data_IF_728535757944
#
_entry.id   IF_728535757944
#
_cell.length_a   1.000
_cell.length_b   1.000
_cell.length_c   1.000
_cell.angle_alpha   90.00
_cell.angle_beta   90.00
_cell.angle_gamma   90.00
#
_symmetry.space_group_name_H-M   'P 1'
#
loop_
_entity.id
_entity.type
_entity.pdbx_description
1 polymer ?
#
# COMPACT_ATOMS: atom_id res chain seq x y z
N UNK A 1 10.46 30.60 15.67
CA UNK A 1 9.79 31.32 15.14
C UNK A 1 9.28 30.88 13.44
N UNK A 2 9.65 29.81 12.88
CA UNK A 2 9.28 29.24 11.53
C UNK A 2 8.16 28.49 12.07
N UNK A 3 7.46 28.02 11.40
CA UNK A 3 5.90 27.04 11.81
C UNK A 3 6.36 26.04 10.96
N UNK A 4 6.85 25.74 10.07
CA UNK A 4 7.11 24.31 9.41
C UNK A 4 8.68 24.65 8.91
N UNK A 5 9.29 25.60 8.71
CA UNK A 5 10.55 26.22 8.42
C UNK A 5 10.52 25.43 6.76
N UNK A 6 9.60 25.74 6.26
CA UNK A 6 9.01 25.40 4.44
C UNK A 6 9.55 26.10 3.92
N UNK A 7 10.41 27.33 3.66
CA UNK A 7 10.57 28.18 3.13
C UNK A 7 9.47 29.27 2.25
N UNK A 8 9.33 29.13 0.95
CA UNK A 8 8.55 29.50 0.04
C UNK A 8 7.37 28.59 0.18
N UNK A 9 6.33 28.66 0.41
CA UNK A 9 5.26 27.82 0.88
C UNK A 9 3.59 28.61 0.24
N UNK A 10 2.58 27.61 0.28
CA UNK A 10 1.13 28.73 0.06
C UNK A 10 -0.24 27.69 0.66
N UNK A 11 0.05 28.54 1.94
CA UNK A 11 -0.73 27.73 3.35
C UNK A 11 -2.13 28.71 3.92
N UNK A 12 -2.61 28.54 4.03
CA UNK A 12 -3.80 29.48 3.98
C UNK A 12 -3.56 29.93 5.43
N UNK A 13 -3.86 30.92 6.10
CA UNK A 13 -3.99 31.77 7.10
C UNK A 13 -5.03 32.82 7.61
N UNK A 14 -5.68 31.75 8.86
CA UNK A 14 -6.93 32.57 9.70
C UNK A 14 -6.58 33.08 10.86
N UNK A 15 -7.48 34.01 11.35
CA UNK A 15 -7.56 34.85 12.57
C UNK A 15 -7.88 33.11 13.47
N UNK A 16 -7.52 33.38 14.58
CA UNK A 16 -7.49 32.23 15.60
C UNK A 16 -8.46 33.02 17.01
N UNK A 17 -9.44 32.23 17.40
CA UNK A 17 -10.05 32.47 18.53
C UNK A 17 -9.47 31.51 19.79
N UNK A 18 -8.50 32.05 20.50
CA UNK A 18 -7.52 30.77 21.85
C UNK A 18 -8.63 30.64 22.89
N UNK A 19 -9.13 29.18 22.84
CA UNK A 19 -9.57 28.78 24.16
C UNK A 19 -9.12 28.58 24.85
N UNK A 20 -8.05 28.10 25.10
CA UNK A 20 -6.72 27.80 26.90
C UNK A 20 -5.35 27.61 25.92
N UNK A 21 -4.90 27.75 26.71
CA UNK A 21 -3.49 27.91 26.56
C UNK A 21 -3.03 26.67 27.43
N UNK A 22 -2.03 25.39 27.07
CA UNK A 22 -1.78 24.26 27.77
C UNK A 22 -0.16 24.51 27.83
N UNK A 23 0.42 25.25 29.13
CA UNK A 23 1.31 25.40 29.50
C UNK A 23 2.09 24.04 29.60
N UNK A 24 3.65 24.44 29.00
CA UNK A 24 4.50 23.07 29.21
C UNK A 24 6.05 23.78 29.02
N UNK A 25 7.02 23.29 29.74
CA UNK A 25 8.33 23.26 29.97
C UNK A 25 8.83 23.45 28.75
N UNK A 26 8.78 22.60 27.76
CA UNK A 26 9.64 22.23 26.39
C UNK A 26 8.91 23.17 25.54
N UNK A 27 7.42 23.20 25.38
CA UNK A 27 6.73 23.81 24.61
C UNK A 27 5.51 24.25 25.04
N UNK A 28 4.66 25.83 24.87
CA UNK A 28 3.35 25.42 25.26
C UNK A 28 2.57 25.55 24.12
N UNK A 29 1.20 25.33 23.99
CA UNK A 29 0.15 24.73 22.78
C UNK A 29 -0.83 25.53 22.97
N UNK A 30 -1.74 26.28 22.77
CA UNK A 30 -2.66 27.39 22.31
C UNK A 30 -3.70 26.33 21.73
N UNK A 31 -4.62 25.40 22.50
CA UNK A 31 -5.97 25.60 22.09
C UNK A 31 -7.11 26.56 21.59
N UNK A 32 -6.89 26.46 19.66
CA UNK A 32 -7.98 27.46 19.21
C UNK A 32 -8.58 27.26 18.23
N UNK A 33 -9.97 28.02 17.22
CA UNK A 33 -10.71 27.51 16.41
C UNK A 33 -9.84 28.58 15.03
N UNK A 34 -9.96 28.05 13.80
CA UNK A 34 -9.94 28.94 12.91
C UNK A 34 -11.05 30.16 13.08
N UNK A 35 -11.07 31.52 12.27
CA UNK A 35 -11.91 31.80 12.22
C UNK A 35 -12.24 32.04 11.10
N UNK A 36 -11.92 33.99 10.10
CA UNK A 36 -12.04 33.88 9.20
C UNK A 36 -10.53 33.54 8.05
N UNK A 37 -10.45 33.91 7.32
CA UNK A 37 -9.26 33.57 6.61
C UNK A 37 -8.78 34.90 6.03
N UNK A 38 -7.46 35.05 6.45
CA UNK A 38 -7.24 36.31 6.36
C UNK A 38 -6.03 36.45 4.79
N UNK A 39 -5.76 35.56 4.40
CA UNK A 39 -4.67 35.48 3.33
C UNK A 39 -4.04 33.98 3.23
N UNK A 40 -2.49 34.23 2.72
CA UNK A 40 -2.00 33.16 2.24
C UNK A 40 -0.64 33.35 2.88
N UNK A 41 0.15 32.07 3.14
CA UNK A 41 1.55 32.25 4.23
C UNK A 41 1.85 31.89 2.76
N UNK A 42 3.33 32.49 2.68
CA UNK A 42 3.87 32.90 1.31
C UNK A 42 5.31 32.38 1.96
N UNK A 43 5.71 33.00 2.70
CA UNK A 43 7.15 32.70 3.57
C UNK A 43 7.07 32.00 4.82
N UNK A 44 7.93 31.15 5.14
CA UNK A 44 7.95 30.37 6.43
C UNK A 44 9.41 30.14 6.26
N UNK A 45 10.41 31.29 7.46
CA UNK A 45 11.69 30.62 7.43
C UNK A 45 11.99 31.52 8.90
N UNK A 46 13.03 30.46 9.34
CA UNK A 46 13.92 31.15 10.71
C UNK A 46 13.63 32.47 11.63
N UNK A 47 14.02 33.46 10.45
CA UNK A 47 13.71 35.16 10.76
C UNK A 47 12.23 35.54 10.83
N UNK A 48 11.43 35.24 10.02
CA UNK A 48 9.96 35.56 9.74
C UNK A 48 8.84 34.84 8.90
N UNK A 49 7.60 35.13 9.56
CA UNK A 49 6.45 34.43 8.44
C UNK A 49 6.25 35.42 7.91
N UNK A 50 6.09 35.46 6.08
CA UNK A 50 5.64 36.31 5.63
C UNK A 50 3.83 35.80 5.06
N UNK A 51 3.04 37.15 4.95
CA UNK A 51 1.30 36.28 4.59
C UNK A 51 1.46 37.25 3.61
N UNK A 52 0.59 37.53 2.77
CA UNK A 52 -0.12 38.27 1.87
C UNK A 52 -1.62 37.78 2.23
N UNK A 53 -2.56 39.02 2.35
CA UNK A 53 -4.11 39.46 2.05
C UNK A 53 -4.61 38.89 0.91
N UNK A 54 -3.79 39.86 -0.12
CA UNK A 54 -4.32 39.64 -1.82
C UNK A 54 -4.23 38.15 -2.26
N UNK A 55 -4.02 36.71 -1.71
CA UNK A 55 -3.46 35.44 -2.28
C UNK A 55 -4.64 34.94 -1.64
N UNK A 56 -4.95 34.15 -1.96
CA UNK A 56 -6.31 33.21 -1.57
C UNK A 56 -5.38 31.54 -1.96
N UNK A 57 -5.34 31.15 -1.00
CA UNK A 57 -4.58 29.55 -0.87
C UNK A 57 -5.66 28.54 -1.51
N UNK A 58 -4.93 27.51 -2.45
CA UNK A 58 -5.62 26.61 -3.31
C UNK A 58 -5.75 25.30 -2.03
N UNK A 59 -6.96 25.12 -1.78
CA UNK A 59 -7.71 23.94 -0.94
C UNK A 59 -7.76 22.29 -1.84
N UNK A 60 -7.21 21.74 -1.03
CA UNK A 60 -8.09 19.99 -1.78
C UNK A 60 -9.07 19.78 -0.76
N UNK A 61 -10.50 20.05 -1.52
CA UNK A 61 -11.76 19.45 -1.28
C UNK A 61 -11.55 17.70 -0.56
N UNK A 62 -12.59 17.44 0.43
CA UNK A 62 -11.89 15.79 0.76
C UNK A 62 -13.70 15.39 1.37
N UNK A 63 -13.97 14.67 0.61
CA UNK A 63 -15.22 14.24 1.50
C UNK A 63 -14.82 12.72 2.20
N UNK A 64 -15.37 12.71 2.77
CA UNK A 64 -15.23 11.42 4.27
C UNK A 64 -16.36 10.93 4.55
N UNK A 65 -17.06 9.89 4.00
CA UNK A 65 -17.65 8.70 4.28
C UNK A 65 -17.36 7.96 5.53
N UNK A 66 -18.56 7.74 6.49
CA UNK A 66 -18.42 7.10 7.43
C UNK A 66 -19.18 5.95 7.47
N UNK A 67 -18.93 4.89 7.49
CA UNK A 67 -20.16 3.83 7.55
C UNK A 67 -19.53 2.85 8.62
N UNK A 68 -20.32 3.37 10.34
CA UNK A 68 -20.03 2.32 11.14
C UNK A 68 -20.47 0.69 11.28
N UNK A 69 -19.63 0.28 12.31
CA UNK A 69 -19.87 -1.46 12.07
C UNK A 69 -21.47 -1.75 12.95
N UNK A 70 -21.45 -0.41 13.95
CA UNK A 70 -22.57 -0.65 14.72
C UNK A 70 -23.88 0.24 14.36
N UNK A 71 -25.25 -0.87 14.30
CA UNK A 71 -26.11 0.01 13.98
C UNK A 71 -26.67 0.95 14.30
N UNK A 72 -25.99 1.45 15.85
CA UNK A 72 -26.90 2.35 16.30
C UNK A 72 -26.24 3.94 16.22
N UNK A 73 -24.86 3.57 15.07
CA UNK A 73 -24.75 4.72 14.99
C UNK A 73 -24.83 4.81 13.79
N UNK A 74 -25.41 6.03 13.73
CA UNK A 74 -25.91 6.64 12.36
C UNK A 74 -24.40 7.02 11.06
N UNK A 75 -24.49 6.55 9.79
CA UNK A 75 -23.67 6.71 8.69
C UNK A 75 -23.54 8.68 8.52
N UNK A 76 -22.41 8.98 8.50
CA UNK A 76 -21.98 10.71 8.28
C UNK A 76 -20.93 10.73 7.09
N UNK A 77 -21.39 11.79 6.53
CA UNK A 77 -20.64 12.46 5.88
C UNK A 77 -19.93 13.71 5.79
N UNK A 78 -18.57 13.38 5.94
CA UNK A 78 -17.78 14.87 6.29
C UNK A 78 -17.16 15.65 5.01
N UNK A 79 -17.49 17.15 4.99
CA UNK A 79 -16.82 17.62 4.10
C UNK A 79 -16.09 18.75 4.87
N UNK A 80 -14.15 18.45 4.02
CA UNK A 80 -13.76 19.25 4.46
C UNK A 80 -12.52 19.58 3.76
N UNK A 81 -11.93 20.78 3.79
CA UNK A 81 -11.23 21.45 2.93
C UNK A 81 -9.48 21.02 3.68
N UNK A 82 -8.31 20.38 2.95
CA UNK A 82 -7.51 20.68 3.45
C UNK A 82 -6.30 21.59 2.57
N UNK A 83 -5.33 21.94 3.18
CA UNK A 83 -4.39 23.10 2.15
C UNK A 83 -3.53 22.21 1.25
N UNK A 84 -3.24 22.71 0.01
CA UNK A 84 -2.84 21.85 -1.30
C UNK A 84 -1.39 22.12 -0.60
N UNK A 85 -1.00 21.05 -0.52
CA UNK A 85 0.83 21.59 -0.01
C UNK A 85 1.63 19.84 0.05
N UNK A 86 2.67 19.50 -0.69
CA UNK A 86 3.26 18.28 -1.07
C UNK A 86 3.48 17.88 0.60
N UNK A 87 3.51 18.35 1.45
CA UNK A 87 3.94 17.85 2.79
C UNK A 87 3.15 17.51 3.74
N UNK A 88 2.18 18.89 3.66
CA UNK A 88 0.43 18.90 4.43
C UNK A 88 -0.65 18.06 4.24
N UNK A 89 -0.82 18.09 2.91
CA UNK A 89 -2.23 17.28 2.14
C UNK A 89 -2.14 15.79 3.08
N UNK A 90 -1.20 15.09 2.08
CA UNK A 90 -1.27 13.61 2.37
C UNK A 90 -1.74 13.34 4.06
N UNK A 91 -0.74 13.71 4.86
CA UNK A 91 -1.18 13.83 6.47
C UNK A 91 -2.10 14.73 7.09
N UNK A 92 -3.15 15.33 6.32
CA UNK A 92 -4.47 16.02 6.89
C UNK A 92 -5.19 15.18 6.30
N UNK A 93 -5.44 14.45 5.17
CA UNK A 93 -6.31 13.72 4.28
C UNK A 93 -6.33 12.21 5.29
N UNK A 94 -5.22 12.06 5.51
CA UNK A 94 -4.95 10.58 6.29
C UNK A 94 -5.95 10.90 8.14
N UNK A 95 -5.47 11.73 8.31
CA UNK A 95 -6.09 12.43 9.65
C UNK A 95 -7.43 12.09 9.22
N UNK A 96 -8.26 12.99 8.79
CA UNK A 96 -9.59 12.69 7.95
C UNK A 96 -10.01 11.84 8.45
N UNK A 97 -9.48 10.58 7.98
CA UNK A 97 -10.16 8.90 7.49
C UNK A 97 -10.02 8.44 8.72
N UNK A 98 -8.51 8.44 9.58
CA UNK A 98 -8.38 8.03 11.30
C UNK A 98 -9.14 8.70 12.27
N UNK A 99 -9.75 9.63 11.81
CA UNK A 99 -11.15 10.34 12.75
C UNK A 99 -12.31 9.57 12.79
N UNK A 100 -12.46 9.62 10.92
CA UNK A 100 -13.57 9.07 10.99
C UNK A 100 -13.53 7.91 11.11
N UNK A 101 -12.89 7.13 11.31
CA UNK A 101 -12.92 5.39 11.49
C UNK A 101 -12.95 5.19 12.90
N UNK A 102 -12.08 6.17 13.62
CA UNK A 102 -11.82 6.14 15.06
C UNK A 102 -13.70 6.54 15.86
N UNK A 103 -14.29 7.50 15.70
CA UNK A 103 -15.88 7.11 15.33
C UNK A 103 -16.00 6.32 15.28
N UNK A 104 -16.36 5.92 13.88
CA UNK A 104 -17.24 5.04 13.22
C UNK A 104 -17.05 3.26 14.17
N UNK A 105 -15.72 3.05 14.91
CA UNK A 105 -14.88 1.93 15.71
C UNK A 105 -14.76 2.22 16.75
N UNK A 106 -15.71 2.21 18.06
CA UNK A 106 -15.60 3.09 19.63
C UNK A 106 -15.08 1.81 20.28
N UNK A 107 -15.14 0.35 19.88
CA UNK A 107 -15.28 -0.34 20.80
C UNK A 107 -13.92 -1.48 20.71
N UNK A 108 -13.28 -2.14 21.65
CA UNK A 108 -12.21 -2.95 21.89
C UNK A 108 -12.54 -4.29 20.75
N UNK A 109 -13.33 -4.12 19.39
CA UNK A 109 -14.23 -5.64 19.43
C UNK A 109 -12.86 -5.97 18.00
N UNK A 110 -12.80 -7.67 17.14
CA UNK A 110 -12.44 -7.81 16.05
C UNK A 110 -13.03 -6.88 14.99
N UNK A 111 -12.77 -6.30 14.00
CA UNK A 111 -13.22 -4.87 13.30
C UNK A 111 -12.55 -5.35 11.68
N UNK A 112 -13.11 -5.30 10.93
CA UNK A 112 -12.64 -5.47 9.44
C UNK A 112 -13.20 -4.11 8.70
N UNK A 113 -12.29 -3.25 8.31
CA UNK A 113 -12.20 -1.69 7.58
C UNK A 113 -12.24 -2.14 5.72
N UNK A 114 -13.00 -1.96 4.99
CA UNK A 114 -13.32 -1.73 3.88
C UNK A 114 -12.88 -0.41 3.74
N UNK A 115 -11.78 0.12 2.85
CA UNK A 115 -11.25 1.52 2.61
C UNK A 115 -11.50 1.83 1.14
N UNK A 116 -12.25 2.70 0.40
CA UNK A 116 -12.12 3.28 -0.40
C UNK A 116 -11.72 4.68 -0.89
N UNK A 117 -10.79 4.79 -1.83
CA UNK A 117 -10.80 6.50 -2.32
C UNK A 117 -11.01 6.23 -4.14
N UNK A 118 -11.88 7.38 -3.92
CA UNK A 118 -11.62 7.90 -5.35
C UNK A 118 -10.57 9.50 -5.45
N UNK A 119 -9.37 9.32 -6.20
CA UNK A 119 -9.22 10.97 -6.14
C UNK A 119 -8.91 11.14 -7.57
N UNK A 120 -9.67 12.60 -7.71
CA UNK A 120 -9.72 13.66 -8.76
C UNK A 120 -8.46 14.01 -9.06
N UNK A 121 -7.61 13.47 -10.19
CA UNK A 121 -6.44 14.70 -10.67
C UNK A 121 -6.36 15.55 -11.98
N UNK A 122 -5.88 16.32 -11.81
CA UNK A 122 -4.99 17.46 -13.17
C UNK A 122 -3.82 16.75 -13.10
N UNK A 123 -3.59 16.10 -14.40
CA UNK A 123 -2.54 16.17 -14.91
C UNK A 123 -2.34 17.14 -16.05
N UNK A 124 -0.22 16.66 -16.69
CA UNK A 124 -0.15 17.59 -18.08
C UNK A 124 -1.07 16.93 -19.32
N UNK A 125 -1.87 15.51 -19.05
CA UNK A 125 -2.06 15.31 -20.55
C UNK A 125 -3.58 15.34 -19.98
N UNK A 126 -4.84 16.06 -18.51
CA UNK A 126 -5.81 16.42 -18.67
C UNK A 126 -6.40 15.75 -17.36
N UNK A 127 -7.60 15.33 -17.99
CA UNK A 127 -8.31 14.78 -15.94
C UNK A 127 -8.10 13.23 -15.95
N UNK A 128 -7.75 13.01 -15.04
CA UNK A 128 -7.47 11.83 -14.33
C UNK A 128 -7.99 11.45 -12.67
N UNK A 129 -8.43 10.20 -13.15
CA UNK A 129 -9.60 9.76 -11.84
C UNK A 129 -8.36 8.08 -11.34
N UNK A 130 -8.14 8.30 -9.85
CA UNK A 130 -7.62 7.42 -9.59
C UNK A 130 -8.65 6.37 -8.78
N UNK A 131 -8.94 5.33 -8.64
CA UNK A 131 -9.84 4.40 -7.67
C UNK A 131 -9.07 3.32 -7.18
N UNK A 132 -9.27 3.41 -5.71
CA UNK A 132 -8.63 2.00 -5.29
C UNK A 132 -9.58 1.95 -3.85
N UNK A 133 -9.32 0.67 -3.55
CA UNK A 133 -10.10 -0.62 -2.52
C UNK A 133 -9.21 -1.14 -2.21
N UNK A 134 -9.43 -1.21 -0.67
CA UNK A 134 -8.70 -1.89 0.32
C UNK A 134 -9.47 -2.25 1.53
N UNK A 135 -8.89 -3.55 1.82
CA UNK A 135 -9.67 -4.43 3.27
C UNK A 135 -8.89 -4.96 4.11
N UNK A 136 -8.53 -4.34 5.11
CA UNK A 136 -7.68 -4.76 6.31
C UNK A 136 -8.48 -4.99 7.86
N UNK A 137 -7.62 -6.40 7.88
CA UNK A 137 -8.28 -6.56 9.85
C UNK A 137 -7.52 -6.05 10.82
N UNK A 138 -8.33 -5.59 11.61
CA UNK A 138 -7.96 -5.14 12.89
C UNK A 138 -8.07 -5.64 14.35
N UNK A 139 -7.50 -6.73 14.84
CA UNK A 139 -7.93 -7.67 16.12
C UNK A 139 -7.85 -6.20 17.47
N UNK A 140 -9.06 -6.55 18.12
CA UNK A 140 -9.71 -6.30 19.31
C UNK A 140 -9.65 -4.39 19.15
N UNK A 141 -9.53 -3.78 17.54
CA UNK A 141 -10.10 -2.69 17.23
C UNK A 141 -8.33 -1.69 17.65
N UNK A 142 -7.30 -2.64 17.50
CA UNK A 142 -6.19 -1.94 18.28
C UNK A 142 -5.37 -0.88 17.79
N UNK A 143 -5.52 -1.10 16.13
CA UNK A 143 -4.61 0.20 16.12
C UNK A 143 -5.30 0.90 14.24
N UNK A 144 -6.61 1.46 14.10
CA UNK A 144 -7.25 2.09 12.96
C UNK A 144 -6.31 2.91 12.67
N UNK A 145 -4.71 3.84 13.29
CA UNK A 145 -3.66 4.91 12.59
C UNK A 145 -3.10 4.00 11.37
N UNK A 146 -3.42 2.57 11.57
CA UNK A 146 -2.55 2.02 10.00
C UNK A 146 -3.42 2.11 9.05
N UNK A 147 -4.89 2.73 8.86
CA UNK A 147 -5.28 3.35 7.96
C UNK A 147 -4.82 4.77 7.15
N UNK A 148 -3.40 5.38 7.42
CA UNK A 148 -2.59 6.33 7.14
C UNK A 148 -1.66 5.70 6.15
N UNK A 149 -1.28 4.66 5.92
CA UNK A 149 -0.37 4.07 5.14
C UNK A 149 -0.78 3.09 3.95
N UNK A 150 -2.75 3.69 3.75
CA UNK A 150 -3.51 2.69 2.68
C UNK A 150 -3.02 3.44 1.49
N UNK A 151 -2.96 2.95 0.53
CA UNK A 151 -2.54 2.60 -0.65
C UNK A 151 -3.46 4.70 -1.36
N UNK A 152 -4.37 4.94 -1.11
CA UNK A 152 -4.99 5.82 -1.49
C UNK A 152 -4.22 7.48 -1.18
N UNK A 153 -3.78 6.92 0.25
CA UNK A 153 -2.55 8.54 1.13
C UNK A 153 -1.45 8.39 0.23
N UNK A 154 -0.87 6.69 0.34
CA UNK A 154 0.33 6.57 -0.83
C UNK A 154 0.30 7.29 -2.49
N UNK A 155 -0.65 7.16 -3.00
CA UNK A 155 -1.40 7.41 -4.41
C UNK A 155 -1.21 9.41 -4.16
N UNK A 156 -2.06 9.70 -3.07
CA UNK A 156 -1.55 11.32 -2.71
C UNK A 156 -0.37 11.92 -2.83
N UNK A 157 0.47 11.31 -1.67
CA UNK A 157 1.44 11.55 -1.51
C UNK A 157 2.22 11.39 -3.13
N UNK A 158 2.28 10.61 -3.72
CA UNK A 158 3.29 9.88 -5.28
C UNK A 158 2.64 10.86 -6.05
N UNK A 159 1.35 11.73 -6.12
CA UNK A 159 0.98 12.64 -7.01
C UNK A 159 1.67 13.83 -6.81
N UNK A 160 1.33 14.45 -5.73
CA UNK A 160 2.06 15.58 -4.98
C UNK A 160 3.96 15.97 -5.32
N UNK A 161 4.41 14.84 -5.09
CA UNK A 161 5.81 14.15 -4.81
C UNK A 161 6.38 13.82 -5.37
N UNK A 162 5.99 13.72 -7.59
CA UNK A 162 7.26 13.14 -7.89
C UNK A 162 7.84 13.91 -8.64
N UNK A 163 8.68 13.15 -9.42
CA UNK A 163 9.78 13.95 -10.88
C UNK A 163 9.25 13.93 -12.18
N UNK A 164 8.32 13.29 -12.33
CA UNK A 164 7.47 13.41 -13.80
C UNK A 164 7.19 14.80 -14.03
N UNK A 165 5.92 15.17 -13.51
CA UNK A 165 5.00 16.62 -13.44
C UNK A 165 4.49 16.88 -12.78
N UNK A 166 4.21 17.94 -12.60
CA UNK A 166 3.22 19.05 -11.52
C UNK A 166 1.77 18.61 -11.64
N UNK A 167 1.23 17.58 -10.88
CA UNK A 167 -0.10 17.29 -10.91
C UNK A 167 -0.99 17.84 -10.12
N UNK A 168 -2.26 18.43 -10.14
CA UNK A 168 -3.18 18.95 -9.00
C UNK A 168 -3.75 17.78 -8.32
N UNK A 169 -4.38 17.87 -7.38
CA UNK A 169 -5.70 17.28 -6.39
C UNK A 169 -6.82 18.21 -6.73
N UNK A 170 -7.70 17.76 -7.30
CA UNK A 170 -9.17 18.18 -7.56
C UNK A 170 -9.71 18.29 -6.59
N UNK A 171 -10.02 16.70 -6.08
CA UNK A 171 -10.64 16.45 -4.93
C UNK A 171 -10.32 15.07 -4.95
N UNK A 172 -10.46 14.71 -3.50
CA UNK A 172 -10.22 13.25 -2.92
C UNK A 172 -11.87 12.86 -2.08
N UNK A 173 -12.46 11.81 -2.50
CA UNK A 173 -13.30 11.32 -1.67
C UNK A 173 -12.51 9.67 -1.24
N UNK A 174 -12.86 9.78 0.44
CA UNK A 174 -12.73 8.40 0.95
C UNK A 174 -13.53 7.84 1.69
N UNK A 175 -14.11 6.37 2.00
CA UNK A 175 -14.86 5.84 2.42
C UNK A 175 -14.49 4.66 3.02
N UNK A 176 -14.38 4.98 4.73
CA UNK A 176 -14.10 4.10 5.37
C UNK A 176 -15.56 3.52 6.40
N UNK A 177 -15.36 1.70 5.54
CA UNK A 177 -16.56 0.84 6.36
C UNK A 177 -16.40 0.06 7.25
N UNK A 178 -16.48 0.08 8.36
CA UNK A 178 -16.24 -0.89 9.30
C UNK A 178 -17.53 -2.13 9.64
N UNK A 179 -16.88 -3.29 9.55
CA UNK A 179 -18.28 -4.45 10.45
C UNK A 179 -17.43 -5.14 11.02
N UNK A 180 -18.15 -5.77 12.17
CA UNK A 180 -17.96 -6.89 13.24
C UNK A 180 -17.56 -8.04 12.59
N UNK A 181 -16.73 -8.71 13.43
CA UNK A 181 -15.64 -10.26 12.95
C UNK A 181 -14.48 -10.04 12.38
N UNK A 182 -14.29 -11.54 12.48
CA UNK A 182 -12.78 -11.93 12.71
C UNK A 182 -12.96 -12.78 10.50
N UNK A 183 -13.25 -12.28 9.80
CA UNK A 183 -12.99 -13.06 8.82
C UNK A 183 -11.53 -13.11 8.19
N UNK A 184 -10.54 -13.89 9.22
CA UNK A 184 -9.67 -14.48 8.88
C UNK A 184 -9.19 -15.89 9.00
N UNK A 185 -8.44 -16.07 8.45
CA UNK A 185 -7.52 -17.49 8.39
C UNK A 185 -6.24 -17.01 8.64
N UNK A 186 -5.70 -18.08 9.07
CA UNK A 186 -4.45 -17.82 9.61
C UNK A 186 -3.49 -19.05 8.84
N UNK A 187 -2.70 -19.20 8.14
CA UNK A 187 -2.01 -20.00 7.60
C UNK A 187 -0.66 -20.41 9.13
N UNK A 188 -0.88 -21.40 9.27
CA UNK A 188 0.16 -22.31 10.49
C UNK A 188 0.98 -22.70 10.09
N UNK A 189 1.34 -23.57 9.24
CA UNK A 189 2.17 -24.11 8.42
C UNK A 189 2.32 -24.74 7.26
N UNK A 190 2.71 -24.71 6.49
CA UNK A 190 3.03 -25.09 5.05
C UNK A 190 3.71 -26.51 5.09
N UNK A 191 3.68 -27.28 4.28
CA UNK A 191 4.29 -29.07 4.28
C UNK A 191 4.28 -28.90 2.64
N UNK A 192 5.58 -29.80 2.62
CA UNK A 192 5.16 -30.34 1.11
C UNK A 192 5.27 -31.87 1.21
N UNK A 193 4.66 -32.54 0.46
CA UNK A 193 4.57 -34.39 1.12
C UNK A 193 5.64 -35.24 -0.07
N UNK A 194 6.13 -34.72 -1.12
CA UNK A 194 6.46 -35.18 -1.61
C UNK A 194 8.42 -35.28 -1.09
N UNK A 195 9.26 -36.16 -1.13
CA UNK A 195 10.66 -36.34 -0.96
C UNK A 195 11.86 -35.73 -1.93
N UNK A 196 10.91 -36.32 -2.97
CA UNK A 196 11.63 -35.92 -4.03
C UNK A 196 10.95 -34.97 -5.48
N UNK A 197 11.56 -34.13 -5.68
CA UNK A 197 10.87 -32.96 -6.45
C UNK A 197 11.42 -32.91 -7.95
N UNK A 198 11.28 -33.40 -8.87
CA UNK A 198 11.28 -33.27 -10.72
C UNK A 198 11.07 -31.63 -11.33
N UNK A 199 11.55 -31.31 -11.72
CA UNK A 199 11.11 -30.66 -13.53
C UNK A 199 10.15 -31.35 -13.33
N UNK A 200 8.84 -30.52 -14.27
CA UNK A 200 7.91 -31.49 -14.88
C UNK A 200 6.74 -31.40 -13.40
N UNK A 201 7.07 -32.15 -12.49
CA UNK A 201 6.46 -32.15 -11.16
C UNK A 201 5.69 -30.89 -10.86
N UNK A 202 4.30 -32.15 -10.64
CA UNK A 202 2.97 -31.73 -9.47
C UNK A 202 3.26 -31.74 -8.61
N UNK A 203 3.54 -30.44 -7.95
CA UNK A 203 4.30 -30.26 -6.13
C UNK A 203 2.25 -30.02 -5.55
N UNK A 204 2.34 -31.39 -4.64
CA UNK A 204 1.26 -30.86 -3.52
C UNK A 204 1.76 -30.26 -2.53
N UNK A 205 1.43 -29.39 -2.10
CA UNK A 205 1.37 -28.18 -1.18
C UNK A 205 0.51 -28.61 -0.31
N UNK A 206 0.25 -28.94 1.34
CA UNK A 206 -0.25 -29.08 2.46
C UNK A 206 -0.82 -27.83 2.93
N UNK A 207 -1.55 -27.19 3.60
CA UNK A 207 -1.73 -26.20 3.97
C UNK A 207 -2.63 -26.82 5.41
N UNK A 208 -1.73 -25.74 6.47
CA UNK A 208 -2.38 -26.06 7.60
C UNK A 208 -3.09 -24.40 7.99
N UNK A 209 -4.75 -24.07 7.98
CA UNK A 209 -4.96 -23.28 8.36
C UNK A 209 -5.67 -23.38 9.26
N UNK A 210 -6.10 -22.02 10.12
CA UNK A 210 -6.57 -21.66 11.42
C UNK A 210 -7.46 -20.63 11.05
N UNK A 211 -8.90 -21.14 11.69
CA UNK A 211 -9.60 -19.59 12.01
C UNK A 211 -8.96 -19.26 13.55
N UNK A 212 -8.76 -17.77 13.80
CA UNK A 212 -8.34 -17.34 14.57
C UNK A 212 -9.00 -18.17 15.62
N UNK A 213 -10.17 -17.98 16.06
CA UNK A 213 -10.87 -18.76 17.22
C UNK A 213 -11.73 -19.75 16.47
N UNK A 214 -10.89 -20.44 15.83
CA UNK A 214 -11.63 -21.92 15.13
C UNK A 214 -10.62 -22.99 14.79
N UNK A 215 -11.49 -24.01 14.44
CA UNK A 215 -10.50 -25.31 13.91
C UNK A 215 -9.51 -25.24 12.86
N UNK A 216 -8.60 -26.02 13.52
CA UNK A 216 -7.77 -26.11 12.15
C UNK A 216 -7.93 -27.20 11.08
N UNK A 217 -7.95 -26.53 9.55
CA UNK A 217 -8.55 -27.24 8.72
C UNK A 217 -7.11 -27.84 8.04
N UNK A 218 -7.33 -28.20 6.97
CA UNK A 218 -5.90 -28.86 5.82
C UNK A 218 -6.97 -28.84 4.85
N UNK A 219 -5.55 -27.93 4.17
CA UNK A 219 -6.39 -27.71 2.33
C UNK A 219 -5.32 -28.42 1.86
N UNK A 220 -5.14 -28.59 0.45
CA UNK A 220 -4.43 -28.84 -0.85
C UNK A 220 -4.39 -28.25 -1.71
N UNK A 221 -2.84 -27.82 -2.44
CA UNK A 221 -2.64 -26.45 -3.37
C UNK A 221 -1.27 -27.85 -4.30
N UNK A 222 -2.06 -27.81 -5.70
CA UNK A 222 -0.85 -27.90 -6.44
C UNK A 222 0.06 -27.16 -7.50
N UNK A 223 0.81 -26.87 -7.22
CA UNK A 223 1.79 -25.97 -7.78
C UNK A 223 2.43 -27.08 -9.09
N UNK A 224 2.60 -26.40 -10.35
CA UNK A 224 3.58 -27.10 -11.30
C UNK A 224 5.20 -26.38 -11.16
N UNK A 225 6.15 -27.36 -11.35
CA UNK A 225 7.53 -26.47 -10.94
C UNK A 225 7.82 -26.40 -12.75
N UNK A 226 8.13 -25.48 -12.92
CA UNK A 226 8.95 -25.22 -14.56
C UNK A 226 9.36 -26.53 -14.73
N UNK A 227 9.60 -27.11 -16.34
CA UNK A 227 10.09 -27.87 -16.98
C UNK A 227 11.48 -27.53 -17.21
N UNK A 228 11.95 -26.30 -17.13
CA UNK A 228 13.14 -26.06 -17.01
C UNK A 228 13.70 -25.60 -15.73
N UNK A 229 13.06 -26.05 -14.66
CA UNK A 229 14.23 -25.88 -13.48
C UNK A 229 14.86 -27.01 -13.02
N UNK A 230 15.40 -27.76 -13.98
CA UNK A 230 15.69 -29.08 -13.33
C UNK A 230 17.63 -28.31 -13.01
N UNK A 231 17.89 -29.10 -11.54
CA UNK A 231 19.05 -28.51 -11.37
C UNK A 231 19.15 -27.19 -10.48
N UNK A 232 18.28 -26.58 -10.46
CA UNK A 232 17.57 -25.42 -9.33
C UNK A 232 17.21 -25.65 -8.05
N UNK A 233 17.58 -25.31 -7.06
CA UNK A 233 17.11 -24.62 -5.72
C UNK A 233 15.31 -23.67 -6.15
N UNK A 234 14.51 -24.24 -5.83
CA UNK A 234 13.75 -23.25 -6.14
C UNK A 234 12.92 -22.85 -4.48
N UNK A 235 12.18 -21.87 -4.60
CA UNK A 235 11.60 -20.85 -2.83
C UNK A 235 9.90 -20.15 -3.56
N UNK A 236 9.44 -21.58 -2.68
CA UNK A 236 7.82 -21.15 -2.16
C UNK A 236 7.22 -20.66 -1.71
N UNK A 237 6.82 -19.24 -1.83
CA UNK A 237 5.96 -18.57 -0.67
C UNK A 237 4.84 -18.64 -0.66
N UNK A 238 4.19 -19.06 -0.01
CA UNK A 238 2.67 -19.03 0.23
C UNK A 238 1.92 -17.16 1.43
N UNK A 239 1.28 -17.05 1.13
CA UNK A 239 0.80 -15.54 1.40
C UNK A 239 -0.43 -15.08 1.16
N UNK A 240 -0.89 -14.24 1.90
CA UNK A 240 -2.44 -13.75 1.69
C UNK A 240 -2.14 -12.17 0.66
N UNK A 241 -3.14 -12.12 -0.02
CA UNK A 241 -3.36 -11.40 -1.48
C UNK A 241 -2.69 -9.77 -1.22
N UNK A 242 -3.52 -9.53 0.04
CA UNK A 242 -3.31 -8.47 0.94
C UNK A 242 -1.64 -7.92 1.08
N UNK A 243 -1.19 -8.95 1.44
CA UNK A 243 0.06 -8.71 2.05
C UNK A 243 1.13 -8.77 0.31
N UNK A 244 0.54 -9.59 -0.46
CA UNK A 244 1.72 -9.85 -1.41
C UNK A 244 1.85 -8.74 -1.90
N UNK A 245 3.18 -8.49 -2.93
CA UNK A 245 3.60 -7.43 -3.61
C UNK A 245 3.68 -7.76 -4.88
N UNK A 246 3.08 -7.34 -6.06
CA UNK A 246 2.99 -7.28 -7.34
C UNK A 246 4.24 -6.87 -8.03
N UNK A 247 4.79 -6.94 -9.07
CA UNK A 247 5.86 -6.77 -9.72
C UNK A 247 5.70 -5.79 -9.92
N UNK A 248 6.66 -4.65 -9.61
CA UNK A 248 6.42 -3.42 -10.16
C UNK A 248 7.90 -2.62 -10.89
N UNK A 249 7.94 -2.77 -11.85
CA UNK A 249 8.69 -2.09 -13.07
C UNK A 249 8.88 -0.51 -12.16
N UNK A 250 10.26 -0.33 -12.50
CA UNK A 250 10.70 1.15 -11.85
C UNK A 250 10.04 2.05 -12.78
N UNK A 251 9.08 3.05 -12.91
CA UNK A 251 7.81 3.98 -13.54
C UNK A 251 9.15 4.76 -14.30
N UNK A 252 8.60 5.21 -15.71
CA UNK A 252 9.16 6.00 -16.53
C UNK A 252 7.81 7.21 -16.73
N UNK A 253 6.85 7.55 -16.13
CA UNK A 253 6.20 8.62 -16.37
C UNK A 253 5.22 8.14 -15.06
N UNK A 254 4.54 9.12 -14.26
CA UNK A 254 3.91 9.65 -13.31
C UNK A 254 2.13 8.73 -13.52
N UNK A 255 1.83 7.92 -14.81
CA UNK A 255 1.05 7.27 -15.37
C UNK A 255 1.63 5.76 -14.79
N UNK A 256 2.95 5.36 -14.95
CA UNK A 256 3.35 4.32 -14.74
C UNK A 256 3.66 4.12 -13.40
N UNK A 257 3.96 4.86 -12.38
CA UNK A 257 3.80 5.32 -10.66
C UNK A 257 2.36 4.89 -10.34
N UNK A 258 1.63 5.55 -10.72
CA UNK A 258 0.26 5.41 -10.22
C UNK A 258 -0.62 4.03 -10.71
N UNK A 259 -0.40 3.29 -11.56
CA UNK A 259 -0.73 1.83 -12.20
C UNK A 259 0.07 1.26 -11.32
N UNK A 260 1.65 1.30 -10.92
CA UNK A 260 2.21 0.65 -9.76
C UNK A 260 1.56 0.51 -8.39
N UNK A 261 1.31 1.51 -7.69
CA UNK A 261 0.58 1.38 -7.00
C UNK A 261 -0.77 1.15 -6.51
N UNK A 262 -1.69 1.23 -8.12
CA UNK A 262 -2.93 0.16 -8.14
C UNK A 262 -2.69 -1.31 -8.22
N UNK A 263 -1.64 -1.75 -8.79
CA UNK A 263 -1.39 -3.25 -9.12
C UNK A 263 -1.09 -3.51 -7.47
N UNK A 264 -2.42 -4.51 -7.17
CA UNK A 264 -2.11 -5.42 -6.22
C UNK A 264 -2.84 -7.04 -6.52
N UNK A 265 -2.97 -7.67 -5.75
CA UNK A 265 -3.67 -9.11 -5.38
C UNK A 265 -5.17 -8.32 -4.80
N UNK A 266 -6.04 -9.25 -5.00
CA UNK A 266 -7.21 -9.28 -4.50
C UNK A 266 -7.20 -9.90 -2.70
N UNK A 267 -7.71 -8.46 -1.57
CA UNK A 267 -7.58 -8.88 -0.40
C UNK A 267 -8.00 -10.12 0.54
N UNK A 268 -8.86 -10.93 -0.29
CA UNK A 268 -9.48 -12.45 -0.05
C UNK A 268 -8.83 -13.14 -0.81
N UNK A 269 -8.02 -13.44 -0.84
CA UNK A 269 -7.21 -14.18 -2.03
C UNK A 269 -5.41 -14.99 -1.15
N UNK A 270 -5.40 -15.93 -1.53
CA UNK A 270 -4.02 -16.45 -1.28
C UNK A 270 -3.18 -16.37 -2.20
N UNK A 271 -1.71 -16.05 -2.39
CA UNK A 271 -0.57 -15.86 -3.30
C UNK A 271 0.40 -17.26 -3.04
N UNK A 272 0.20 -18.09 -3.88
CA UNK A 272 1.34 -18.84 -4.31
C UNK A 272 2.65 -18.26 -5.22
N UNK A 273 3.73 -18.25 -4.79
CA UNK A 273 4.60 -17.55 -5.76
C UNK A 273 5.68 -18.64 -5.38
N UNK A 274 6.13 -19.24 -6.91
CA UNK A 274 7.53 -19.99 -7.10
C UNK A 274 8.73 -18.88 -7.42
N UNK A 275 9.40 -18.80 -6.38
CA UNK A 275 10.84 -18.40 -6.73
C UNK A 275 11.87 -18.74 -7.36
N UNK A 276 12.59 -18.87 -8.56
CA UNK A 276 13.70 -19.90 -9.27
C UNK A 276 14.99 -18.53 -8.79
N UNK A 277 15.96 -19.63 -8.04
CA UNK A 277 17.22 -18.56 -7.66
C UNK A 277 18.08 -18.06 -8.91
N UNK A 278 17.68 -18.67 -9.91
CA UNK A 278 18.40 -18.02 -11.18
C UNK A 278 17.72 -16.97 -12.00
N UNK A 279 18.42 -15.92 -12.37
CA UNK A 279 18.53 -14.26 -12.25
C UNK A 279 17.71 -14.04 -13.79
N UNK A 280 17.37 -13.08 -13.68
CA UNK A 280 16.50 -11.93 -15.18
C UNK A 280 17.15 -11.17 -14.36
N UNK A 281 17.22 -9.94 -15.83
CA UNK A 281 17.53 -8.59 -15.76
C UNK A 281 16.59 -8.07 -16.57
N UNK A 282 15.94 -7.49 -15.45
CA UNK A 282 15.12 -6.56 -16.29
C UNK A 282 15.62 -4.89 -16.65
N UNK A 283 15.89 -4.09 -17.88
CA UNK A 283 16.21 -3.62 -18.15
C UNK A 283 14.92 -2.56 -18.82
N UNK A 284 15.62 -1.25 -19.22
CA UNK A 284 14.95 -0.31 -19.78
C UNK A 284 13.33 -0.74 -20.83
N UNK A 285 13.81 -1.57 -21.64
CA UNK A 285 13.74 -2.23 -22.94
C UNK A 285 12.99 -3.33 -22.61
N UNK A 286 12.69 -4.17 -22.08
CA UNK A 286 12.24 -5.07 -21.17
C UNK A 286 12.95 -5.96 -20.86
N UNK A 287 12.49 -7.22 -20.57
CA UNK A 287 12.54 -8.72 -19.83
C UNK A 287 13.53 -9.35 -20.32
N UNK A 288 15.00 -9.65 -19.95
CA UNK A 288 16.20 -10.29 -20.44
C UNK A 288 16.17 -11.95 -20.02
N UNK A 289 15.83 -12.80 -20.39
CA UNK A 289 15.92 -14.54 -19.37
C UNK A 289 17.02 -14.81 -19.80
N UNK A 290 17.74 -15.58 -19.27
CA UNK A 290 18.86 -16.53 -19.31
C UNK A 290 20.01 -16.14 -19.23
N UNK A 291 20.08 -14.81 -18.90
CA UNK A 291 21.97 -14.26 -18.77
C UNK A 291 22.82 -15.10 -17.60
N UNK A 292 23.72 -15.42 -18.19
CA UNK A 292 24.90 -16.11 -17.40
C UNK A 292 25.22 -14.75 -16.59
N UNK A 293 25.65 -15.37 -15.06
CA UNK A 293 26.31 -14.29 -14.06
C UNK A 293 27.49 -13.47 -14.62
N UNK A 294 28.35 -13.77 -15.90
CA UNK A 294 29.57 -13.12 -16.29
C UNK A 294 28.88 -12.22 -17.31
N UNK A 295 27.65 -12.10 -18.07
CA UNK A 295 26.69 -10.95 -18.75
C UNK A 295 26.23 -10.33 -17.96
N UNK A 296 25.68 -10.55 -16.83
CA UNK A 296 25.07 -9.63 -15.90
C UNK A 296 25.90 -8.61 -15.08
N UNK A 297 27.21 -9.37 -14.94
CA UNK A 297 27.79 -8.39 -14.08
C UNK A 297 28.21 -7.32 -15.31
N UNK A 298 29.03 -7.57 -16.51
CA UNK A 298 29.18 -7.01 -17.56
C UNK A 298 27.62 -6.00 -18.12
N UNK A 299 26.91 -6.11 -17.75
CA UNK A 299 25.25 -5.27 -17.74
C UNK A 299 25.25 -4.54 -16.84
N UNK A 300 25.85 -4.70 -15.71
CA UNK A 300 25.73 -3.49 -14.59
C UNK A 300 27.33 -2.79 -14.83
N UNK A 301 27.30 -2.15 -15.90
CA UNK A 301 28.39 -1.27 -16.23
C UNK A 301 28.88 -0.53 -14.83
N UNK A 302 30.32 -0.61 -14.02
CA UNK A 302 30.64 0.29 -13.38
C UNK A 302 30.67 2.42 -13.86
N UNK A 303 29.62 2.73 -13.31
CA UNK A 303 29.56 4.06 -13.90
C UNK A 303 28.24 4.59 -14.54
N UNK A 304 27.12 3.74 -15.09
CA UNK A 304 26.07 3.91 -14.96
C UNK A 304 25.49 4.81 -13.06
N UNK A 305 24.85 5.74 -13.40
CA UNK A 305 23.83 6.27 -12.13
C UNK A 305 21.82 5.47 -11.96
N UNK A 306 22.28 4.19 -12.89
CA UNK A 306 20.65 4.23 -12.79
C UNK A 306 20.88 2.25 -12.21
N UNK A 307 20.24 1.92 -11.33
CA UNK A 307 20.31 0.62 -10.81
C UNK A 307 19.76 -0.44 -11.76
N UNK A 308 20.26 -1.60 -12.26
CA UNK A 308 20.13 -2.80 -12.62
C UNK A 308 18.98 -3.42 -11.88
N UNK A 309 17.95 -3.75 -11.65
CA UNK A 309 17.21 -4.73 -10.97
C UNK A 309 16.88 -6.12 -11.29
N UNK A 310 17.48 -6.95 -10.75
CA UNK A 310 17.39 -8.32 -10.83
C UNK A 310 16.28 -8.41 -10.44
N UNK A 311 15.53 -9.71 -11.36
CA UNK A 311 14.43 -10.36 -10.88
C UNK A 311 14.90 -11.95 -11.07
N UNK A 312 13.76 -12.40 -9.89
CA UNK A 312 13.86 -13.51 -10.16
C UNK A 312 12.23 -14.28 -11.07
N UNK A 313 12.67 -15.43 -11.73
CA UNK A 313 11.76 -15.70 -12.34
C UNK A 313 10.63 -16.25 -11.80
N UNK A 314 8.84 -15.69 -11.76
CA UNK A 314 8.39 -16.08 -10.48
C UNK A 314 6.95 -17.08 -11.53
N UNK A 315 6.23 -17.69 -11.38
CA UNK A 315 5.40 -18.43 -11.61
C UNK A 315 4.32 -18.46 -9.92
N UNK A 316 3.17 -17.62 -10.48
CA UNK A 316 2.40 -17.39 -9.32
C UNK A 316 0.66 -17.78 -9.54
N UNK A 317 0.90 -18.11 -8.60
CA UNK A 317 -0.97 -19.09 -8.43
C UNK A 317 -2.05 -17.95 -7.41
N UNK A 318 -2.74 -17.25 -7.42
CA UNK A 318 -3.94 -16.36 -7.48
C UNK A 318 -4.88 -17.24 -6.81
N UNK A 319 -5.48 -17.82 -5.94
CA UNK A 319 -6.52 -18.43 -5.41
C UNK A 319 -7.52 -17.59 -4.43
N UNK A 320 -8.71 -17.59 -5.07
CA UNK A 320 -9.47 -16.64 -3.90
C UNK A 320 -10.04 -17.33 -2.92
N UNK A 321 -10.22 -16.88 -1.98
CA UNK A 321 -10.53 -17.53 -0.30
C UNK A 321 -11.87 -16.60 -0.33
N UNK A 322 -13.04 -17.08 0.33
CA UNK A 322 -13.92 -15.86 1.46
C UNK A 322 -13.58 -15.22 2.53
N UNK A 323 -12.24 -15.53 2.90
CA UNK A 323 -12.05 -14.85 3.65
C UNK A 323 -10.36 -14.45 4.04
N UNK A 324 -10.26 -12.84 4.46
CA UNK A 324 -8.86 -12.52 4.86
C UNK A 324 -7.55 -13.68 5.31
N UNK A 325 -6.64 -14.01 4.03
CA UNK A 325 -5.73 -14.47 4.68
C UNK A 325 -4.54 -14.34 5.34
N UNK A 326 -3.68 -14.63 6.63
CA UNK A 326 -2.94 -14.10 7.23
C UNK A 326 -1.66 -14.98 7.34
N UNK A 327 -0.45 -14.56 7.19
CA UNK A 327 0.60 -15.82 7.44
C UNK A 327 1.59 -15.84 6.39
N UNK A 328 2.94 -15.63 6.27
CA UNK A 328 3.63 -15.54 5.30
C UNK A 328 4.47 -17.14 5.91
N UNK A 329 4.56 -18.08 5.02
CA UNK A 329 5.67 -19.03 4.75
C UNK A 329 6.29 -19.49 4.11
N UNK A 330 7.46 -19.94 3.89
CA UNK A 330 8.89 -20.06 2.62
C UNK A 330 9.15 -21.35 2.74
N UNK A 331 9.17 -22.34 1.45
CA UNK A 331 9.34 -23.69 1.61
C UNK A 331 10.74 -23.40 0.32
N UNK A 332 11.89 -24.12 0.78
CA UNK A 332 12.93 -23.92 -0.28
C UNK A 332 12.90 -25.82 -0.43
N UNK A 333 13.30 -25.95 -1.67
CA UNK A 333 13.22 -27.37 -2.44
C UNK A 333 14.54 -27.19 -3.51
N UNK A 334 14.96 -28.40 -3.67
CA UNK A 334 16.03 -28.60 -4.62
C UNK A 334 14.86 -29.16 -5.82
N UNK A 335 15.61 -29.36 -7.19
CA UNK A 335 14.89 -29.85 -8.22
C UNK A 335 15.29 -30.59 -9.08
N UNK A 336 15.40 -31.62 -9.24
CA UNK A 336 16.01 -32.98 -10.04
C UNK A 336 15.74 -33.14 -11.31
N UNK A 337 16.43 -33.35 -12.20
CA UNK A 337 16.14 -33.75 -13.51
C UNK A 337 14.71 -33.90 -13.66
N UNK A 338 14.25 -34.19 -15.21
CA UNK A 338 12.56 -34.74 -14.89
C UNK A 338 12.52 -36.05 -15.20
N UNK A 339 11.60 -36.61 -14.53
CA UNK A 339 11.47 -38.16 -14.25
C UNK A 339 11.87 -38.88 -16.08
N UNK A 340 12.56 -39.81 -16.10
CA UNK A 340 12.80 -40.25 -17.46
C UNK A 340 11.53 -41.22 -17.18
N UNK A 341 10.56 -41.06 -18.42
CA UNK A 341 9.95 -42.32 -19.08
C UNK A 341 10.54 -43.25 -19.04
N UNK A 342 11.05 -44.07 -18.48
CA UNK A 342 11.83 -45.82 -19.55
C UNK A 342 10.22 -46.15 -20.48
N UNK A 343 10.99 -46.06 -21.80
CA UNK A 343 10.00 -46.82 -22.66
C UNK A 343 9.93 -48.33 -22.03
N UNK A 344 8.56 -48.41 -22.25
CA UNK A 344 8.13 -50.21 -21.87
C UNK A 344 8.82 -51.02 -22.74
#
# INVERSE_FOLDING_TARGET
HPMFDAGPVTIPVADARVHVIIPSFQRSVKLSSPLTMQGTMVQDRQPAIGVRADITAEMVPVITHMIPAEPDIQPRDYHSEVASDTALTPGLVAALLVDAASEAGTDAADLTAVVEHTIALETTKGPRTVKLREEAFFPLGADLRELRSTRGILTIAAVLDNDFEVARIRQVEQTVQLTYGDPVDIIEAVRVTQGEVHAGDLLRVTLDIRRRHGELRTETLDLRVPDDAAGEDIEINITGGAYEQPYRPMPDSLDDLIANIERTYPARSMVATLYREQEGLSTKHGLLRDLPDSVLESLTPAGRSTPSVRFKQMARRVIPTKRLIEGDHTIKLSVLPARSFSQP
#
